data_IF_945522860162
#
_entry.id   IF_945522860162
#
_cell.length_a   1.000
_cell.length_b   1.000
_cell.length_c   1.000
_cell.angle_alpha   90.00
_cell.angle_beta   90.00
_cell.angle_gamma   90.00
#
_symmetry.space_group_name_H-M   'P 1'
#
loop_
_entity.id
_entity.type
_entity.pdbx_description
1 polymer ?
#
# COMPACT_ATOMS: atom_id res chain seq x y z
N UNK A 1 0.04 -14.25 24.11
CA UNK A 1 1.34 -14.70 23.37
C UNK A 1 1.45 -15.21 21.86
N UNK A 2 2.39 -14.38 21.42
CA UNK A 2 2.45 -14.12 19.88
C UNK A 2 2.68 -15.67 19.05
N UNK A 3 2.33 -15.43 17.80
CA UNK A 3 2.49 -16.47 16.89
C UNK A 3 2.96 -16.65 15.90
N UNK A 4 3.47 -17.35 14.59
CA UNK A 4 3.29 -17.09 13.26
C UNK A 4 1.98 -17.11 12.91
N UNK A 5 2.44 -15.93 12.24
CA UNK A 5 0.62 -15.60 11.14
C UNK A 5 1.14 -15.86 9.61
N UNK A 6 0.09 -16.68 9.31
CA UNK A 6 0.52 -17.41 7.67
C UNK A 6 -0.52 -16.62 6.66
N UNK A 7 -1.61 -15.90 7.43
CA UNK A 7 -2.95 -14.86 6.79
C UNK A 7 -3.37 -13.84 7.20
N UNK A 8 -3.67 -12.82 6.20
CA UNK A 8 -4.24 -11.67 6.57
C UNK A 8 -3.53 -10.76 7.15
N UNK A 9 -3.22 -9.49 8.03
CA UNK A 9 -2.67 -8.59 7.61
C UNK A 9 -1.86 -8.70 9.37
N UNK A 10 -0.72 -8.88 9.57
CA UNK A 10 0.38 -9.11 10.62
C UNK A 10 0.20 -7.48 11.93
N UNK A 11 -0.36 -8.37 12.78
CA UNK A 11 -0.85 -7.43 14.40
C UNK A 11 0.96 -7.93 15.08
N UNK A 12 1.41 -6.72 14.75
CA UNK A 12 2.60 -6.37 15.53
C UNK A 12 2.45 -7.31 17.36
N UNK A 13 1.27 -6.92 18.10
CA UNK A 13 1.19 -7.37 19.33
C UNK A 13 0.60 -8.83 19.44
N UNK A 14 0.24 -9.16 18.21
CA UNK A 14 -0.20 -10.74 18.31
C UNK A 14 0.74 -11.76 17.43
N UNK A 15 1.79 -11.04 16.33
CA UNK A 15 2.23 -11.53 15.82
C UNK A 15 3.70 -11.98 15.68
N UNK A 16 4.46 -12.32 15.20
CA UNK A 16 5.80 -12.56 15.28
C UNK A 16 6.11 -11.77 13.98
N UNK A 17 7.03 -10.93 13.59
CA UNK A 17 7.15 -9.77 13.04
C UNK A 17 8.77 -9.12 12.75
N UNK A 18 8.77 -9.33 10.97
CA UNK A 18 10.19 -8.57 10.64
C UNK A 18 10.05 -7.17 10.48
N UNK A 19 10.94 -6.29 11.06
CA UNK A 19 10.81 -5.06 10.67
C UNK A 19 12.15 -4.76 9.13
N UNK A 20 11.33 -3.60 8.80
CA UNK A 20 11.53 -3.10 7.51
C UNK A 20 12.19 -1.84 6.95
N UNK A 21 12.71 -1.20 8.26
CA UNK A 21 13.12 0.51 7.87
C UNK A 21 13.75 1.19 7.06
N UNK A 22 14.66 -0.09 6.12
CA UNK A 22 15.05 0.89 4.91
C UNK A 22 13.73 1.57 3.87
N UNK A 23 12.79 -0.08 3.68
CA UNK A 23 11.60 0.21 2.56
C UNK A 23 10.83 1.26 3.53
N UNK A 24 10.73 1.26 4.66
CA UNK A 24 9.79 2.15 5.48
C UNK A 24 10.37 3.53 5.32
N UNK A 25 11.88 3.73 5.36
CA UNK A 25 12.48 4.97 5.24
C UNK A 25 12.26 5.63 3.84
N UNK A 26 12.37 4.60 2.79
CA UNK A 26 12.24 5.38 1.54
C UNK A 26 10.77 5.43 1.58
N UNK A 27 9.67 5.04 1.24
CA UNK A 27 8.39 5.13 1.49
C UNK A 27 7.98 7.08 2.04
N UNK A 28 9.12 7.17 3.55
CA UNK A 28 8.87 8.06 3.85
C UNK A 28 9.51 9.32 3.06
N UNK A 29 10.16 9.28 2.70
CA UNK A 29 11.20 10.04 1.63
C UNK A 29 10.62 10.50 0.70
N UNK A 30 9.83 9.32 -0.18
CA UNK A 30 9.24 10.05 -1.23
C UNK A 30 7.82 10.67 -1.11
N UNK A 31 7.40 10.43 0.11
CA UNK A 31 6.19 11.01 0.63
C UNK A 31 6.10 12.37 1.18
N UNK A 32 7.18 12.77 1.79
CA UNK A 32 8.00 14.11 2.56
C UNK A 32 8.40 15.13 1.02
N UNK A 33 9.33 14.29 0.11
CA UNK A 33 9.65 15.07 -1.16
C UNK A 33 8.67 14.75 -2.18
N UNK A 34 7.36 14.53 -1.83
CA UNK A 34 6.30 14.75 -2.90
C UNK A 34 6.14 14.52 -4.12
N UNK A 35 6.60 12.67 -4.10
CA UNK A 35 6.71 11.87 -5.32
C UNK A 35 5.58 10.98 -5.35
N UNK A 36 5.36 10.95 -6.78
CA UNK A 36 4.00 9.75 -6.72
C UNK A 36 4.89 8.51 -7.27
N UNK A 37 4.59 7.26 -6.40
CA UNK A 37 5.54 6.25 -6.81
C UNK A 37 4.62 5.07 -6.52
N UNK A 38 5.13 4.33 -7.42
CA UNK A 38 4.47 2.73 -7.33
C UNK A 38 5.33 1.42 -5.96
N UNK A 39 4.55 0.96 -5.45
CA UNK A 39 5.03 -0.43 -4.73
C UNK A 39 4.53 -1.91 -5.57
N UNK A 40 5.94 -2.90 -5.71
CA UNK A 40 5.41 -3.69 -6.35
C UNK A 40 5.67 -4.90 -4.99
N UNK A 41 4.46 -5.50 -5.01
CA UNK A 41 4.90 -6.53 -3.27
C UNK A 41 4.30 -7.93 -3.82
N UNK A 42 4.85 -9.02 -3.63
CA UNK A 42 4.03 -10.07 -4.08
C UNK A 42 2.85 -10.56 -3.19
N UNK A 43 2.48 -11.73 -3.62
CA UNK A 43 1.27 -12.07 -2.91
C UNK A 43 1.86 -12.43 -1.26
N UNK A 44 1.41 -11.97 0.07
CA UNK A 44 1.31 -12.24 1.09
C UNK A 44 3.16 -12.54 1.45
N UNK A 45 3.54 -11.23 0.61
CA UNK A 45 4.85 -10.29 1.50
C UNK A 45 5.06 -9.60 2.31
N UNK A 46 4.00 -9.39 3.50
CA UNK A 46 3.62 -8.66 4.25
C UNK A 46 3.38 -6.96 3.66
N UNK A 47 2.94 -6.88 2.23
CA UNK A 47 2.26 -5.69 1.50
C UNK A 47 1.40 -4.26 2.87
N UNK A 48 0.18 -5.64 2.85
CA UNK A 48 -0.79 -4.44 3.93
C UNK A 48 -0.14 -4.14 4.98
N UNK A 49 0.71 -5.24 5.58
CA UNK A 49 1.18 -4.59 7.34
C UNK A 49 2.08 -3.47 6.80
N UNK A 50 2.90 -3.75 5.62
CA UNK A 50 3.53 -2.19 5.61
C UNK A 50 3.08 -0.93 5.10
N UNK A 51 1.98 -1.20 4.22
CA UNK A 51 0.92 0.11 3.78
C UNK A 51 0.65 0.63 5.33
N UNK A 52 -0.09 -0.20 6.24
CA UNK A 52 -0.59 0.30 7.66
C UNK A 52 0.09 1.24 8.68
N UNK A 53 1.53 0.17 8.34
CA UNK A 53 2.67 1.12 10.12
C UNK A 53 2.84 2.59 8.53
N UNK A 54 2.96 2.47 7.21
CA UNK A 54 3.11 3.43 6.95
C UNK A 54 1.99 5.06 7.27
N UNK A 55 0.73 4.31 6.80
CA UNK A 55 -0.23 5.32 7.40
C UNK A 55 -0.41 5.62 8.79
N UNK A 56 -0.03 4.78 9.54
CA UNK A 56 0.21 4.87 10.79
C UNK A 56 1.36 5.84 11.34
N UNK A 57 2.27 6.10 10.42
CA UNK A 57 3.19 7.12 10.65
C UNK A 57 3.27 8.72 10.41
N UNK A 58 1.93 8.66 9.05
CA UNK A 58 2.03 9.67 8.87
C UNK A 58 0.68 10.32 8.69
N UNK A 59 -0.31 9.66 9.58
CA UNK A 59 -1.57 10.18 9.87
C UNK A 59 -1.73 11.26 10.65
N UNK A 60 -1.30 11.49 11.78
CA UNK A 60 -0.97 13.11 11.80
C UNK A 60 -0.67 14.35 11.03
N UNK A 61 -0.07 14.12 10.17
CA UNK A 61 1.16 15.32 9.38
C UNK A 61 -0.71 15.23 8.14
N UNK A 62 -0.62 14.16 7.72
CA UNK A 62 -1.55 13.79 6.26
C UNK A 62 -2.69 12.97 6.22
N UNK A 63 -3.71 13.77 5.58
CA UNK A 63 -5.09 13.12 5.79
C UNK A 63 -4.88 11.44 4.61
N UNK A 64 -5.19 10.67 4.74
CA UNK A 64 -4.36 9.34 3.98
C UNK A 64 -5.60 8.79 3.42
N UNK A 65 -6.00 8.64 2.29
CA UNK A 65 -7.11 7.60 1.46
C UNK A 65 -6.41 6.61 1.29
N UNK A 66 -6.81 5.27 1.65
CA UNK A 66 -6.62 4.29 1.01
C UNK A 66 -7.85 3.15 0.35
N UNK A 67 -7.61 3.26 -0.85
CA UNK A 67 -8.81 2.54 -1.85
C UNK A 67 -8.17 1.30 -2.18
N UNK A 68 -9.21 0.08 -2.65
CA UNK A 68 -8.66 -1.28 -3.33
C UNK A 68 -9.17 -0.96 -4.46
N UNK A 69 -8.61 -1.17 -5.47
CA UNK A 69 -9.54 -2.06 -7.06
C UNK A 69 -9.53 -2.97 -7.30
N UNK A 70 -9.51 -4.09 -6.25
CA UNK A 70 -10.09 -5.06 -6.31
C UNK A 70 -11.66 -5.89 -6.61
N UNK A 71 -12.61 -5.08 -6.44
CA UNK A 71 -14.18 -4.67 -6.31
C UNK A 71 -14.15 -3.84 -7.77
N UNK A 72 -13.67 -3.21 -8.56
CA UNK A 72 -14.22 -2.09 -9.45
C UNK A 72 -14.32 -2.81 -10.74
N UNK A 73 -13.69 -4.27 -11.09
CA UNK A 73 -13.72 -4.79 -12.25
C UNK A 73 -14.57 -3.79 -13.47
N UNK A 74 -15.07 -4.10 -14.64
CA UNK A 74 -15.15 -3.81 -15.64
C UNK A 74 -16.46 -2.53 -15.68
N UNK A 75 -16.49 -1.48 -14.85
CA UNK A 75 -17.38 -0.27 -14.21
C UNK A 75 -17.14 0.68 -15.25
N UNK A 76 -18.54 1.14 -16.06
CA UNK A 76 -18.32 2.13 -16.77
C UNK A 76 -18.08 3.58 -16.07
N UNK A 77 -17.72 4.88 -16.55
CA UNK A 77 -17.44 6.29 -16.23
C UNK A 77 -18.23 6.42 -15.25
N UNK A 78 -19.28 6.20 -14.89
CA UNK A 78 -20.45 6.81 -13.98
C UNK A 78 -19.93 6.17 -12.63
N UNK A 79 -20.29 4.73 -13.05
CA UNK A 79 -20.36 3.57 -11.64
C UNK A 79 -18.73 3.36 -10.78
N UNK A 80 -18.22 4.08 -11.93
CA UNK A 80 -16.66 3.96 -11.26
C UNK A 80 -16.58 5.27 -10.52
N UNK A 81 -16.72 6.34 -10.39
CA UNK A 81 -16.88 7.85 -9.90
C UNK A 81 -17.52 7.80 -8.83
N UNK A 82 -19.03 6.95 -8.54
CA UNK A 82 -19.30 6.64 -7.31
C UNK A 82 -19.09 5.91 -6.59
N UNK A 83 -18.50 4.84 -7.26
CA UNK A 83 -17.74 3.28 -6.30
C UNK A 83 -16.36 4.51 -5.62
N UNK A 84 -15.64 5.31 -6.48
CA UNK A 84 -14.43 6.16 -5.79
C UNK A 84 -15.12 6.74 -4.95
N UNK A 85 -15.91 7.76 -4.94
CA UNK A 85 -16.26 8.50 -3.70
C UNK A 85 -16.93 7.52 -2.53
N UNK A 86 -17.82 6.63 -2.77
CA UNK A 86 -17.87 5.77 -1.77
C UNK A 86 -16.61 4.90 -0.95
N UNK A 87 -15.90 4.47 -1.57
CA UNK A 87 -14.57 4.56 -1.13
C UNK A 87 -13.66 5.29 -0.33
N UNK A 88 -13.70 6.52 -1.10
CA UNK A 88 -13.05 7.65 -0.42
C UNK A 88 -13.92 7.47 1.03
N UNK A 89 -14.98 7.77 1.36
CA UNK A 89 -15.84 8.08 2.69
C UNK A 89 -15.32 6.87 3.71
N UNK A 90 -15.57 5.36 2.77
CA UNK A 90 -15.55 4.18 3.42
C UNK A 90 -13.81 4.41 4.37
N UNK A 91 -12.95 4.48 3.57
CA UNK A 91 -11.47 4.87 4.29
C UNK A 91 -11.67 5.65 5.15
N UNK A 92 -12.26 7.11 5.09
CA UNK A 92 -11.76 8.41 5.70
C UNK A 92 -13.14 7.60 7.19
N UNK A 93 -13.93 7.08 7.22
CA UNK A 93 -14.60 6.10 8.15
C UNK A 93 -13.63 5.40 9.27
N UNK A 94 -12.92 4.25 8.23
CA UNK A 94 -12.38 3.39 8.88
C UNK A 94 -11.24 4.17 9.44
N UNK A 95 -10.49 5.08 8.89
CA UNK A 95 -9.30 5.45 9.87
C UNK A 95 -9.56 6.67 10.44
N UNK A 96 -10.35 7.39 10.59
CA UNK A 96 -10.68 8.47 11.39
C UNK A 96 -12.42 8.83 11.90
N UNK A 97 -12.83 7.68 11.71
CA UNK A 97 -14.55 7.84 12.18
C UNK A 97 -15.18 8.70 11.66
N UNK A 98 -15.00 9.85 10.46
CA UNK A 98 -15.54 10.37 9.88
C UNK A 98 -15.93 10.19 8.52
N UNK A 99 -17.26 10.97 7.91
CA UNK A 99 -17.68 10.51 6.37
C UNK A 99 -18.12 12.21 6.36
N UNK A 100 -17.58 12.18 5.25
CA UNK A 100 -17.72 14.04 4.66
C UNK A 100 -18.60 13.65 3.63
N UNK A 101 -19.61 14.50 3.42
CA UNK A 101 -20.70 15.17 2.21
C UNK A 101 -19.19 15.52 1.03
N UNK A 102 -19.62 14.53 -0.07
CA UNK A 102 -18.90 14.30 -1.42
C UNK A 102 -19.36 14.76 -2.51
N UNK A 103 -19.16 15.54 -3.43
CA UNK A 103 -19.76 15.86 -4.75
C UNK A 103 -19.42 14.90 -5.34
N UNK A 104 -20.05 14.07 -6.51
CA UNK A 104 -19.81 12.69 -7.29
C UNK A 104 -19.37 13.50 -8.66
N UNK A 105 -18.03 13.92 -9.03
CA UNK A 105 -17.53 13.90 -9.96
C UNK A 105 -18.45 13.75 -10.87
N UNK A 106 -18.34 14.85 -12.32
CA UNK A 106 -19.53 14.89 -13.52
C UNK A 106 -18.75 13.78 -14.49
N UNK A 107 -17.26 13.65 -14.12
CA UNK A 107 -16.10 13.12 -15.36
C UNK A 107 -14.58 12.59 -14.43
N UNK A 108 -14.30 11.82 -14.99
CA UNK A 108 -13.01 11.46 -14.29
C UNK A 108 -12.09 12.80 -14.02
N UNK A 109 -11.87 13.50 -15.33
CA UNK A 109 -11.13 14.87 -15.12
C UNK A 109 -11.74 15.87 -13.68
N UNK A 110 -12.65 15.32 -13.26
CA UNK A 110 -13.50 15.79 -12.24
C UNK A 110 -12.74 15.92 -10.55
N UNK A 111 -12.44 14.84 -10.86
CA UNK A 111 -11.53 14.04 -9.40
C UNK A 111 -10.46 15.20 -9.25
N UNK A 112 -10.20 16.03 -9.83
CA UNK A 112 -8.97 17.59 -9.27
C UNK A 112 -10.02 17.93 -8.33
N UNK A 113 -11.29 18.69 -8.55
CA UNK A 113 -12.06 18.95 -8.03
C UNK A 113 -12.26 18.34 -6.53
N UNK A 114 -12.61 17.27 -6.59
CA UNK A 114 -12.75 16.28 -5.41
C UNK A 114 -11.50 16.14 -4.04
N UNK A 115 -10.71 16.20 -4.98
CA UNK A 115 -9.11 16.01 -4.23
C UNK A 115 -8.96 17.38 -3.61
N UNK A 116 -9.40 18.79 -4.46
CA UNK A 116 -9.07 20.11 -3.45
C UNK A 116 -10.34 20.36 -2.40
N UNK A 117 -11.96 19.32 -2.74
CA UNK A 117 -13.05 19.77 -2.24
C UNK A 117 -11.97 19.23 -0.54
N UNK A 118 -11.68 17.34 -0.85
CA UNK A 118 -11.17 16.66 0.23
C UNK A 118 -10.33 17.86 1.22
N UNK A 119 -8.89 18.34 0.29
CA UNK A 119 -8.20 18.73 1.25
C UNK A 119 -8.43 20.74 1.75
N UNK A 120 -9.94 21.05 1.22
CA UNK A 120 -10.25 22.40 2.30
C UNK A 120 -11.09 21.81 3.15
N UNK A 121 -11.96 20.77 3.30
CA UNK A 121 -12.24 20.47 4.33
C UNK A 121 -12.02 20.13 5.57
N UNK A 122 -10.58 19.34 5.08
CA UNK A 122 -10.07 18.57 6.26
C UNK A 122 -8.61 19.66 6.63
N UNK A 123 -8.65 20.48 6.05
CA UNK A 123 -7.45 21.42 6.31
C UNK A 123 -5.88 20.42 5.88
N UNK A 124 -5.90 18.99 5.27
CA UNK A 124 -5.14 18.51 5.58
C UNK A 124 -4.44 17.96 3.98
N UNK A 125 -3.00 17.86 3.53
CA UNK A 125 -2.59 17.43 2.29
C UNK A 125 -3.08 15.94 2.39
N UNK A 126 -3.31 15.17 1.16
CA UNK A 126 -3.98 14.57 0.85
C UNK A 126 -2.27 12.94 0.29
N UNK A 127 -2.80 12.08 1.20
CA UNK A 127 -1.73 10.90 0.54
C UNK A 127 -2.78 9.96 0.13
N UNK A 128 -2.77 9.93 -1.43
CA UNK A 128 -3.96 8.54 -1.85
C UNK A 128 -3.03 7.18 -2.16
N UNK A 129 -3.80 6.30 -1.58
CA UNK A 129 -2.71 4.96 -1.83
C UNK A 129 -3.88 4.16 -2.29
N UNK A 130 -3.97 3.13 -3.44
CA UNK A 130 -4.40 2.88 -4.20
C UNK A 130 -4.04 1.39 -4.25
N UNK A 131 -4.39 0.02 -3.65
CA UNK A 131 -4.19 -1.50 -3.39
C UNK A 131 -4.76 -1.85 -4.84
N UNK A 132 -3.96 -3.16 -5.51
CA UNK A 132 -4.59 -3.69 -6.65
C UNK A 132 -4.86 -2.90 -7.82
N UNK A 133 -3.91 -1.68 -7.82
CA UNK A 133 -4.25 -1.06 -9.55
C UNK A 133 -4.70 -1.65 -10.26
N UNK A 134 -3.80 -2.91 -11.18
CA UNK A 134 -4.12 -3.41 -11.78
C UNK A 134 -5.09 -4.59 -11.89
N UNK A 135 -6.35 -4.30 -10.91
CA UNK A 135 -7.61 -4.99 -10.99
C UNK A 135 -8.30 -3.69 -12.07
N UNK A 136 -8.41 -2.83 -12.40
CA UNK A 136 -9.26 -1.69 -12.73
C UNK A 136 -9.23 -2.30 -14.41
N UNK A 137 -9.63 -3.30 -14.67
CA UNK A 137 -9.87 -4.21 -15.56
C UNK A 137 -11.01 -3.02 -16.80
N UNK A 138 -10.37 -1.54 -17.02
CA UNK A 138 -10.64 -0.49 -17.66
C UNK A 138 -9.83 0.60 -18.19
N UNK A 139 -8.68 0.21 -19.58
CA UNK A 139 -7.78 0.97 -19.91
C UNK A 139 -8.12 2.53 -19.93
N UNK A 140 -9.32 2.40 -20.80
CA UNK A 140 -10.13 4.15 -21.13
C UNK A 140 -10.13 4.75 -19.64
N UNK A 141 -10.55 4.60 -18.51
CA UNK A 141 -11.08 4.85 -17.73
C UNK A 141 -9.48 4.86 -16.64
N UNK A 142 -8.68 3.71 -16.86
CA UNK A 142 -6.86 4.07 -15.89
C UNK A 142 -6.42 4.94 -16.49
N UNK A 143 -6.07 5.41 -18.06
CA UNK A 143 -5.66 5.71 -18.36
C UNK A 143 -5.95 7.77 -18.18
N UNK A 144 -7.41 7.87 -18.32
CA UNK A 144 -7.57 9.04 -18.14
C UNK A 144 -7.83 9.39 -16.84
N UNK A 145 -8.01 8.77 -15.89
CA UNK A 145 -7.71 8.66 -14.32
C UNK A 145 -5.93 8.99 -13.88
N UNK A 146 -5.14 8.36 -14.96
CA UNK A 146 -3.63 8.68 -14.77
C UNK A 146 -3.47 9.89 -14.82
N UNK A 147 -4.22 10.26 -16.40
CA UNK A 147 -3.88 11.59 -16.58
C UNK A 147 -4.08 12.44 -16.13
N UNK A 148 -5.02 12.79 -15.64
CA UNK A 148 -5.71 13.50 -14.12
C UNK A 148 -4.34 13.87 -12.81
N UNK A 149 -4.35 12.44 -12.50
CA UNK A 149 -3.13 12.37 -11.57
C UNK A 149 -2.07 13.37 -11.83
N UNK A 150 -1.98 13.41 -13.02
CA UNK A 150 -0.47 14.12 -13.74
C UNK A 150 -0.82 15.43 -13.78
N UNK A 151 -2.20 15.94 -14.37
CA UNK A 151 -2.53 17.43 -14.33
C UNK A 151 -2.04 17.64 -12.89
N UNK A 152 -2.55 17.03 -12.26
CA UNK A 152 -2.76 17.41 -10.32
C UNK A 152 -1.06 17.04 -9.95
N UNK A 153 -0.05 16.55 -10.32
CA UNK A 153 0.96 16.48 -9.71
C UNK A 153 1.80 17.79 -10.32
N UNK A 154 1.36 18.15 -11.63
CA UNK A 154 2.40 19.80 -11.88
C UNK A 154 1.92 20.59 -10.94
N UNK A 155 0.67 21.05 -10.42
CA UNK A 155 0.01 21.64 -9.39
C UNK A 155 -0.49 21.22 -8.10
N UNK A 156 0.38 20.01 -7.79
CA UNK A 156 -0.13 19.50 -6.55
C UNK A 156 -0.07 20.40 -5.09
N UNK A 157 0.31 21.14 -4.82
CA UNK A 157 0.46 22.33 -3.67
C UNK A 157 -1.12 22.73 -3.81
N UNK A 158 -1.08 23.17 -4.56
CA UNK A 158 -2.86 23.81 -4.98
C UNK A 158 -3.76 22.84 -4.88
N UNK A 159 -3.83 22.04 -5.37
CA UNK A 159 -4.49 20.88 -4.48
C UNK A 159 -4.61 20.01 -3.84
N UNK A 160 -3.29 19.96 -2.97
CA UNK A 160 -3.09 19.22 -1.71
C UNK A 160 -3.00 18.14 -1.72
N UNK A 161 -2.56 17.44 -2.57
CA UNK A 161 -2.32 15.90 -3.16
C UNK A 161 -0.92 15.71 -3.02
N UNK A 162 -0.16 15.58 -1.42
CA UNK A 162 0.75 15.22 -1.28
C UNK A 162 1.54 14.33 -2.35
N UNK A 163 0.83 13.08 -2.02
CA UNK A 163 1.91 11.93 -2.61
C UNK A 163 0.31 10.79 -3.15
N UNK A 164 0.66 10.44 -4.33
CA UNK A 164 0.02 8.97 -4.79
C UNK A 164 0.48 7.52 -5.00
N UNK A 165 0.25 6.26 -4.16
CA UNK A 165 1.53 5.60 -4.00
C UNK A 165 0.13 4.38 -5.20
N UNK A 166 0.74 3.52 -6.27
CA UNK A 166 -0.25 2.16 -6.86
C UNK A 166 0.70 1.72 -6.30
N UNK A 167 -0.25 0.52 -5.81
CA UNK A 167 0.37 -0.67 -5.02
C UNK A 167 -0.18 -1.77 -6.11
N UNK A 168 0.42 -3.01 -6.36
CA UNK A 168 0.65 -3.98 -7.15
C UNK A 168 1.04 -5.54 -6.91
N UNK A 169 0.93 -6.34 -7.04
CA UNK A 169 1.22 -7.91 -6.74
C UNK A 169 2.54 -7.67 -7.78
N UNK A 170 2.70 -7.13 -8.82
CA UNK A 170 3.92 -6.93 -9.63
C UNK A 170 4.50 -5.32 -10.18
N UNK A 171 5.14 -5.47 -10.85
CA UNK A 171 5.99 -4.15 -11.53
C UNK A 171 5.20 -3.68 -12.67
N UNK A 172 4.68 -2.44 -12.68
CA UNK A 172 3.31 -1.49 -13.39
C UNK A 172 4.07 -1.52 -14.68
N UNK A 173 4.61 -2.27 -15.57
CA UNK A 173 5.74 -1.58 -16.42
C UNK A 173 5.59 -1.13 -17.10
N UNK A 174 3.92 -1.20 -18.26
CA UNK A 174 2.90 -0.42 -18.85
C UNK A 174 3.09 1.14 -18.40
N UNK A 175 2.16 1.01 -17.17
CA UNK A 175 1.97 2.70 -16.49
C UNK A 175 3.50 3.05 -16.48
N UNK A 176 4.46 2.43 -16.25
CA UNK A 176 5.42 3.46 -15.63
C UNK A 176 6.00 3.86 -17.23
N UNK A 177 6.43 3.19 -18.06
CA UNK A 177 7.13 3.03 -19.19
C UNK A 177 5.99 4.49 -19.85
N UNK A 178 4.84 4.90 -19.67
CA UNK A 178 4.12 5.29 -20.74
C UNK A 178 4.88 7.32 -20.37
N UNK A 179 4.46 8.00 -21.36
CA UNK A 179 4.71 9.18 -21.13
C UNK A 179 3.54 10.03 -20.47
N UNK A 180 2.40 9.43 -20.82
CA UNK A 180 1.37 10.15 -19.85
C UNK A 180 1.05 9.61 -17.84
N UNK A 181 2.21 8.96 -17.66
CA UNK A 181 1.88 8.97 -16.35
C UNK A 181 3.15 9.66 -15.41
N UNK A 182 2.18 10.29 -14.44
CA UNK A 182 2.66 10.93 -13.54
C UNK A 182 3.78 10.11 -12.89
N UNK A 183 3.78 9.33 -12.93
CA UNK A 183 4.58 8.14 -12.17
C UNK A 183 6.35 8.11 -12.75
N UNK A 184 7.70 7.88 -12.30
CA UNK A 184 8.49 8.08 -12.79
C UNK A 184 9.08 6.79 -12.79
N UNK A 185 9.83 6.24 -13.34
CA UNK A 185 9.88 4.68 -12.98
C UNK A 185 11.18 4.34 -11.99
N UNK A 186 12.07 5.81 -11.96
CA UNK A 186 13.15 5.97 -10.69
C UNK A 186 12.30 5.69 -9.32
N UNK A 187 10.94 5.97 -9.16
CA UNK A 187 10.31 6.33 -8.07
C UNK A 187 9.54 4.83 -7.78
N UNK A 188 9.73 3.61 -7.95
CA UNK A 188 9.53 2.15 -7.73
C UNK A 188 10.41 2.07 -6.28
N UNK A 189 9.20 1.58 -5.56
CA UNK A 189 9.38 0.69 -4.20
C UNK A 189 9.25 -0.72 -4.63
N UNK A 190 10.59 -1.98 -3.89
CA UNK A 190 9.68 -2.82 -4.18
C UNK A 190 9.94 -3.46 -2.81
N UNK A 191 9.12 -4.35 -2.50
CA UNK A 191 9.09 -5.21 -1.15
C UNK A 191 9.12 -6.48 -1.60
N UNK A 192 10.90 -6.58 -1.76
CA UNK A 192 11.01 -8.05 -1.27
C UNK A 192 11.30 -9.43 -0.18
N UNK A 193 10.93 -10.39 -1.00
CA UNK A 193 10.89 -11.40 0.36
C UNK A 193 11.89 -11.19 1.25
N UNK A 194 11.83 -11.67 2.52
CA UNK A 194 13.08 -11.60 4.03
C UNK A 194 14.34 -11.98 3.83
N UNK A 195 15.51 -11.11 3.76
CA UNK A 195 16.93 -12.09 3.89
C UNK A 195 16.68 -13.57 5.22
N UNK A 196 17.74 -14.06 4.83
CA UNK A 196 18.39 -15.09 5.85
C UNK A 196 18.31 -14.81 7.18
N UNK A 197 18.65 -13.69 7.24
CA UNK A 197 18.77 -12.79 8.58
C UNK A 197 17.21 -12.08 9.22
N UNK A 198 16.74 -12.06 8.24
CA UNK A 198 15.22 -11.58 8.90
C UNK A 198 14.40 -13.22 9.03
N UNK A 199 14.64 -14.11 8.53
CA UNK A 199 14.13 -15.48 8.43
C UNK A 199 14.34 -15.73 10.10
N UNK A 200 15.66 -15.76 10.18
CA UNK A 200 16.31 -16.10 11.39
C UNK A 200 15.44 -15.47 13.05
N UNK A 201 15.79 -13.52 11.96
CA UNK A 201 15.40 -13.11 13.56
C UNK A 201 13.71 -13.28 13.70
N UNK A 202 13.10 -13.57 13.10
CA UNK A 202 11.79 -13.64 12.88
C UNK A 202 11.43 -15.48 13.99
N UNK A 203 12.14 -16.22 13.60
CA UNK A 203 12.47 -17.46 14.35
C UNK A 203 12.91 -17.31 16.12
N UNK A 204 14.11 -16.45 15.92
CA UNK A 204 14.22 -15.58 17.03
C UNK A 204 13.41 -15.34 18.76
N UNK A 205 12.63 -14.59 17.49
CA UNK A 205 11.52 -13.89 18.55
C UNK A 205 10.95 -15.19 19.03
N UNK A 206 10.04 -16.49 18.02
CA UNK A 206 9.63 -17.35 18.99
C UNK A 206 10.30 -17.73 19.91
N UNK A 207 11.81 -18.46 19.62
CA UNK A 207 12.42 -19.01 20.46
C UNK A 207 12.76 -18.03 21.93
N UNK A 208 13.08 -16.83 21.86
CA UNK A 208 12.90 -16.00 23.31
C UNK A 208 11.48 -16.11 23.79
N UNK A 209 10.60 -16.22 23.01
CA UNK A 209 9.39 -16.25 24.22
C UNK A 209 8.77 -17.66 24.56
N UNK A 210 9.12 -18.20 23.68
CA UNK A 210 8.91 -19.85 23.99
C UNK A 210 9.41 -20.36 25.19
N UNK A 211 11.41 -20.21 24.73
CA UNK A 211 11.94 -20.77 24.82
C UNK A 211 12.42 -22.45 24.22
N UNK A 212 11.21 -22.59 23.34
CA UNK A 212 11.44 -23.55 22.30
C UNK A 212 12.28 -23.22 20.97
N UNK A 213 13.36 -23.65 21.22
CA UNK A 213 14.86 -23.36 20.35
C UNK A 213 14.34 -24.55 18.65
N UNK A 214 14.84 -23.56 17.74
CA UNK A 214 14.96 -24.82 16.66
C UNK A 214 16.07 -24.70 16.51
N UNK A 215 16.44 -26.08 16.17
CA UNK A 215 17.98 -26.71 15.98
C UNK A 215 18.55 -26.02 14.47
N UNK A 216 19.79 -25.11 14.23
CA UNK A 216 20.12 -24.83 13.18
C UNK A 216 19.62 -25.20 12.00
N UNK A 217 20.04 -26.94 12.03
CA UNK A 217 19.41 -26.96 10.56
C UNK A 217 18.31 -27.24 10.01
N UNK A 218 16.84 -26.80 11.39
CA UNK A 218 16.06 -26.65 11.05
C UNK A 218 15.49 -25.10 10.30
N UNK A 219 16.41 -24.02 10.98
CA UNK A 219 16.20 -22.82 10.24
C UNK A 219 16.98 -23.17 9.42
N UNK A 220 17.94 -23.37 9.10
CA UNK A 220 18.58 -23.74 6.94
C UNK A 220 17.63 -24.06 6.42
N UNK A 221 16.19 -25.74 6.84
CA UNK A 221 15.28 -26.17 6.08
C UNK A 221 14.60 -24.89 5.74
N UNK A 222 13.86 -23.98 6.93
CA UNK A 222 12.35 -23.54 6.60
C UNK A 222 13.27 -22.16 5.80
N UNK A 223 14.31 -21.42 5.43
CA UNK A 223 14.85 -20.86 4.62
C UNK A 223 15.18 -21.30 3.04
N UNK A 224 15.82 -22.65 3.18
CA UNK A 224 16.03 -23.23 1.94
C UNK A 224 14.56 -23.25 1.01
N UNK A 225 13.43 -24.12 1.97
CA UNK A 225 12.17 -24.11 1.75
C UNK A 225 11.31 -22.85 1.05
N UNK A 226 11.47 -22.16 1.93
CA UNK A 226 10.78 -21.02 1.84
C UNK A 226 11.49 -19.70 0.80
N UNK A 227 12.36 -19.50 0.66
CA UNK A 227 13.24 -19.06 0.24
C UNK A 227 13.22 -17.32 0.63
N UNK A 228 13.23 -17.00 2.13
CA UNK A 228 12.45 -15.84 2.51
C UNK A 228 10.67 -15.36 2.39
N UNK A 229 10.19 -15.90 1.68
CA UNK A 229 8.71 -15.62 1.18
C UNK A 229 7.95 -15.58 2.57
N UNK A 230 7.52 -14.41 2.77
CA UNK A 230 7.06 -14.18 4.74
C UNK A 230 5.56 -15.41 4.99
N UNK A 231 4.88 -15.51 3.83
CA UNK A 231 3.49 -16.67 3.99
C UNK A 231 4.37 -17.86 4.31
N UNK A 232 5.34 -18.83 3.52
CA UNK A 232 5.79 -19.89 3.84
C UNK A 232 6.34 -20.13 5.15
N UNK A 233 7.52 -18.35 5.10
CA UNK A 233 8.37 -18.91 6.03
C UNK A 233 7.57 -18.93 7.67
N UNK A 234 6.73 -18.55 8.09
CA UNK A 234 5.50 -18.17 8.82
C UNK A 234 4.73 -19.67 8.74
N UNK A 235 4.30 -20.33 7.31
CA UNK A 235 3.89 -21.74 7.42
C UNK A 235 4.70 -22.83 7.95
N UNK A 236 5.54 -22.64 7.57
CA UNK A 236 6.66 -23.91 8.14
C UNK A 236 7.26 -23.98 9.42
N UNK A 237 7.02 -22.43 9.80
CA UNK A 237 7.67 -22.18 11.39
C UNK A 237 6.30 -22.17 12.03
N UNK A 238 5.16 -22.67 11.78
CA UNK A 238 4.03 -22.64 12.74
C UNK A 238 3.73 -24.23 12.79
N UNK A 239 4.12 -24.87 12.04
CA UNK A 239 3.92 -26.35 11.91
C UNK A 239 4.59 -27.11 12.89
N UNK A 240 5.84 -26.45 13.53
CA UNK A 240 7.10 -27.36 14.38
C UNK A 240 7.20 -26.49 15.88
#
# INVERSE_FOLDING_TARGET
MRRFCTSGPVDKKTCYYVERPDIMKEALDHIENWRYFTVSAPRQSGKTTLLKDIVEKIKDKYLTIFISFESYGEKGKIEFLRTFVKDINRSLKGLYGKIIDLIIPGSIDDIRNLIEEITEKEGKEIVLMIDEFEKLNNDEIMNEFLHVIRSIYHDRKIYGLRSVILISVGYLSGILEDNASPFNIAEHLEVPYFTKEQVYDLLSQHETETRQIFEEKVKELIWHNAAGQPGLTNGLAYDL
#
